data_IF_257910374762
#
_entry.id   IF_257910374762
#
_cell.length_a   1.000
_cell.length_b   1.000
_cell.length_c   1.000
_cell.angle_alpha   90.00
_cell.angle_beta   90.00
_cell.angle_gamma   90.00
#
_symmetry.space_group_name_H-M   'P 1'
#
loop_
_entity.id
_entity.type
_entity.pdbx_description
1 polymer ?
#
# COMPACT_ATOMS: atom_id res chain seq x y z
N UNK A 1 -31.65 10.57 0.40
CA UNK A 1 -31.72 9.28 -0.46
C UNK A 1 -31.97 8.19 0.52
N UNK A 2 -32.69 6.80 -0.24
CA UNK A 2 -33.33 5.74 0.27
C UNK A 2 -31.90 4.77 0.31
N UNK A 3 -32.15 3.76 1.65
CA UNK A 3 -31.06 2.45 1.37
C UNK A 3 -30.39 2.17 0.24
N UNK A 4 -31.50 2.04 -0.89
CA UNK A 4 -30.72 1.21 -1.88
C UNK A 4 -30.02 2.13 -2.81
N UNK A 5 -30.04 3.76 -2.75
CA UNK A 5 -29.43 4.53 -3.89
C UNK A 5 -27.95 4.38 -2.22
N UNK A 6 -28.00 4.90 -1.48
CA UNK A 6 -26.66 5.16 -1.21
C UNK A 6 -25.73 4.05 -1.00
N UNK A 7 -26.36 2.69 -0.83
CA UNK A 7 -25.60 1.94 -0.59
C UNK A 7 -25.06 1.34 -2.07
N UNK A 8 -25.58 1.45 -3.33
CA UNK A 8 -25.65 1.52 -4.04
C UNK A 8 -24.14 2.99 -4.68
N UNK A 9 -24.70 3.90 -4.34
CA UNK A 9 -23.59 5.19 -4.04
C UNK A 9 -22.28 4.74 -3.44
N UNK A 10 -22.38 4.08 -2.52
CA UNK A 10 -20.67 3.21 -1.76
C UNK A 10 -20.53 2.70 -2.48
N UNK A 11 -20.92 1.42 -3.09
CA UNK A 11 -20.45 0.24 -3.87
C UNK A 11 -19.67 0.79 -5.18
N UNK A 12 -20.36 1.59 -5.46
CA UNK A 12 -19.35 2.58 -7.06
C UNK A 12 -18.50 3.49 -6.11
N UNK A 13 -18.25 4.19 -5.41
CA UNK A 13 -17.34 4.89 -5.03
C UNK A 13 -16.21 3.50 -4.34
N UNK A 14 -16.54 2.52 -4.24
CA UNK A 14 -15.68 1.50 -3.31
C UNK A 14 -15.15 1.13 -5.14
N UNK A 15 -15.52 0.75 -6.00
CA UNK A 15 -15.52 0.10 -6.86
C UNK A 15 -13.92 0.98 -7.44
N UNK A 16 -14.73 2.73 -7.52
CA UNK A 16 -13.90 3.38 -7.85
C UNK A 16 -12.25 3.76 -7.55
N UNK A 17 -12.51 2.95 -6.24
CA UNK A 17 -11.33 3.94 -5.55
C UNK A 17 -10.53 2.57 -5.36
N UNK A 18 -10.92 1.45 -5.88
CA UNK A 18 -9.92 0.35 -5.64
C UNK A 18 -8.96 0.11 -7.45
N UNK A 19 -10.12 0.64 -8.01
CA UNK A 19 -9.68 0.86 -9.34
C UNK A 19 -8.61 1.71 -9.80
N UNK A 20 -8.84 2.86 -8.95
CA UNK A 20 -7.56 3.83 -9.34
C UNK A 20 -6.31 3.05 -8.28
N UNK A 21 -6.74 2.63 -6.86
CA UNK A 21 -5.85 2.00 -6.09
C UNK A 21 -4.74 0.72 -6.77
N UNK A 22 -5.53 -0.30 -7.20
CA UNK A 22 -4.46 -1.01 -8.13
C UNK A 22 -3.55 -0.43 -9.01
N UNK A 23 -3.63 0.90 -9.98
CA UNK A 23 -3.04 1.11 -10.23
C UNK A 23 -1.79 1.89 -9.70
N UNK A 24 -2.29 2.71 -8.44
CA UNK A 24 -1.34 3.58 -8.14
C UNK A 24 -0.89 2.30 -7.03
N UNK A 25 -0.86 1.28 -6.65
CA UNK A 25 -0.09 0.43 -5.84
C UNK A 25 0.65 -0.52 -6.37
N UNK A 26 0.22 -0.46 -8.03
CA UNK A 26 1.48 -0.94 -9.06
C UNK A 26 2.67 -0.38 -8.89
N UNK A 27 2.45 0.95 -9.41
CA UNK A 27 3.87 1.99 -9.51
C UNK A 27 4.42 2.28 -8.22
N UNK A 28 3.86 2.39 -7.05
CA UNK A 28 4.76 2.02 -5.56
C UNK A 28 5.27 0.86 -5.59
N UNK A 29 4.84 -0.48 -6.13
CA UNK A 29 5.47 -1.56 -5.96
C UNK A 29 6.61 -1.87 -7.27
N UNK A 30 6.55 -1.08 -8.11
CA UNK A 30 7.47 -1.14 -9.07
C UNK A 30 8.73 0.01 -8.75
N UNK A 31 8.31 0.81 -8.14
CA UNK A 31 9.54 1.76 -7.57
C UNK A 31 9.77 1.34 -6.67
N UNK A 32 9.55 0.34 -5.85
CA UNK A 32 10.42 -0.52 -4.67
C UNK A 32 11.62 -1.29 -5.37
N UNK A 33 10.48 -1.92 -6.34
CA UNK A 33 11.17 -3.32 -6.81
C UNK A 33 13.08 -2.55 -7.72
N UNK A 34 12.51 -1.32 -8.36
CA UNK A 34 13.48 -1.11 -9.00
C UNK A 34 14.86 -0.14 -8.88
N UNK A 35 14.31 0.60 -7.89
CA UNK A 35 15.08 1.99 -7.54
C UNK A 35 15.36 1.55 -6.02
N UNK A 36 16.73 2.21 -5.70
CA UNK A 36 17.23 1.76 -4.39
C UNK A 36 17.42 3.21 -3.74
N UNK A 37 16.43 4.32 -4.07
CA UNK A 37 16.71 5.96 -3.44
C UNK A 37 15.99 5.66 -2.14
N UNK A 38 16.16 6.82 -1.80
CA UNK A 38 15.60 6.91 -0.26
C UNK A 38 14.32 7.02 -0.13
N UNK A 39 13.42 7.75 -1.11
CA UNK A 39 12.15 7.99 -1.97
C UNK A 39 11.60 6.38 -1.70
N UNK A 40 12.01 5.40 -2.80
CA UNK A 40 12.04 4.10 -2.97
C UNK A 40 11.77 3.31 -1.98
N UNK A 41 12.80 3.41 -0.70
CA UNK A 41 13.10 2.96 0.82
C UNK A 41 11.44 3.44 1.52
N UNK A 42 11.14 4.39 1.56
CA UNK A 42 9.58 5.02 1.82
C UNK A 42 8.50 4.33 1.74
N UNK A 43 8.82 4.15 0.63
CA UNK A 43 7.41 3.17 -0.08
C UNK A 43 7.38 1.91 0.38
N UNK A 44 8.58 1.24 0.17
CA UNK A 44 9.13 0.17 0.57
C UNK A 44 8.37 -0.17 1.88
N UNK A 45 8.32 0.96 3.05
CA UNK A 45 8.03 0.54 4.30
C UNK A 45 6.42 0.85 4.23
N UNK A 46 5.96 1.61 3.48
CA UNK A 46 4.29 2.17 3.05
C UNK A 46 3.91 0.28 2.73
N UNK A 47 4.70 -0.07 1.54
CA UNK A 47 4.08 -1.12 0.90
C UNK A 47 3.93 -2.38 2.42
N UNK A 48 4.73 -2.49 2.53
CA UNK A 48 5.08 -3.79 4.22
C UNK A 48 3.85 -3.01 4.92
N UNK A 49 3.72 -2.07 5.40
CA UNK A 49 2.70 -2.02 6.39
C UNK A 49 1.14 -1.75 5.60
N UNK A 50 1.19 -2.23 4.55
CA UNK A 50 -0.27 -2.84 3.80
C UNK A 50 -0.46 -4.31 3.79
N UNK A 51 0.60 -4.91 3.66
CA UNK A 51 0.92 -6.59 4.07
C UNK A 51 0.27 -7.09 5.38
N UNK A 52 1.23 -6.41 6.12
CA UNK A 52 1.20 -6.81 7.71
C UNK A 52 1.78 -5.39 8.28
N UNK A 53 0.13 -4.78 8.97
CA UNK A 53 0.74 -3.73 9.68
C UNK A 53 1.20 -4.27 11.06
N UNK A 54 0.90 -5.52 11.83
CA UNK A 54 0.96 -5.43 13.04
C UNK A 54 2.61 -5.77 12.94
N UNK A 55 3.26 -6.17 12.19
CA UNK A 55 4.17 -7.13 11.74
C UNK A 55 5.33 -5.13 11.77
N UNK A 56 4.67 -4.55 10.81
CA UNK A 56 4.94 -3.21 10.19
C UNK A 56 4.33 -2.15 10.17
N UNK A 57 3.74 -1.43 11.65
CA UNK A 57 3.91 -0.46 11.73
C UNK A 57 4.08 0.57 10.76
N UNK A 58 2.73 1.42 10.35
CA UNK A 58 3.32 2.76 9.49
C UNK A 58 3.26 4.04 10.49
N UNK A 59 4.73 4.72 10.23
CA UNK A 59 4.60 5.96 10.84
C UNK A 59 3.56 6.68 10.04
N UNK A 60 2.79 7.65 9.98
CA UNK A 60 2.22 8.47 9.60
C UNK A 60 2.75 9.61 9.02
N UNK A 61 3.73 9.77 9.47
CA UNK A 61 4.68 11.00 9.41
C UNK A 61 5.46 10.98 8.30
N UNK A 62 5.37 9.43 7.74
CA UNK A 62 6.05 8.82 6.43
C UNK A 62 5.51 9.39 5.25
N UNK A 63 4.31 10.00 5.30
CA UNK A 63 3.79 10.58 3.69
C UNK A 63 4.36 11.92 4.08
N UNK A 64 4.47 12.70 5.13
CA UNK A 64 5.17 13.92 4.62
C UNK A 64 6.60 14.05 3.85
N UNK A 65 6.98 12.47 4.10
CA UNK A 65 8.47 12.58 3.71
C UNK A 65 8.34 12.16 2.01
N UNK A 66 7.33 12.02 1.55
CA UNK A 66 7.23 11.48 0.21
C UNK A 66 6.97 12.59 -0.58
N UNK A 67 7.55 12.13 -1.76
CA UNK A 67 7.51 13.22 -3.10
C UNK A 67 5.71 13.11 -2.92
N UNK A 68 5.00 14.11 -3.96
CA UNK A 68 3.75 14.51 -3.56
C UNK A 68 3.21 13.11 -4.16
N UNK A 69 3.83 13.28 -5.71
CA UNK A 69 2.95 11.74 -6.37
C UNK A 69 3.16 10.70 -5.77
N UNK A 70 4.04 10.96 -5.15
CA UNK A 70 3.97 8.98 -4.15
C UNK A 70 3.10 9.43 -3.12
N UNK A 71 3.17 10.26 -2.56
CA UNK A 71 1.69 10.59 -1.48
C UNK A 71 0.39 10.33 -2.04
N UNK A 72 0.50 11.02 -3.02
CA UNK A 72 -1.02 10.55 -3.93
C UNK A 72 -1.19 9.47 -4.31
N UNK A 73 -0.55 8.50 -4.42
CA UNK A 73 -0.37 7.27 -4.67
C UNK A 73 -0.73 6.35 -3.44
N UNK A 74 -0.14 6.57 -2.34
CA UNK A 74 -0.21 6.23 -0.80
C UNK A 74 -1.63 6.79 -0.41
N UNK A 75 -2.01 7.89 -0.71
CA UNK A 75 -3.25 8.23 -0.43
C UNK A 75 -5.04 7.57 -1.12
N UNK A 76 -4.46 7.02 -2.69
CA UNK A 76 -5.48 6.43 -3.23
C UNK A 76 -5.43 5.21 -2.77
N UNK A 77 -4.44 4.31 -1.92
CA UNK A 77 -4.35 3.03 -1.54
C UNK A 77 -4.97 3.21 -0.01
N UNK A 78 -4.15 3.97 0.39
CA UNK A 78 -5.55 4.04 1.88
C UNK A 78 -6.84 4.31 2.06
N UNK A 79 -7.29 5.38 1.25
CA UNK A 79 -8.17 5.24 0.56
C UNK A 79 -9.44 3.43 0.16
N UNK A 80 -8.61 2.78 -0.24
CA UNK A 80 -9.28 1.52 -1.01
C UNK A 80 -9.46 0.87 0.47
N UNK A 81 -8.04 1.02 0.89
CA UNK A 81 -8.61 0.05 2.05
C UNK A 81 -9.70 0.08 3.32
N UNK A 82 -10.03 1.34 3.38
CA UNK A 82 -11.38 1.51 4.31
C UNK A 82 -12.71 0.72 3.40
N UNK A 83 -12.56 0.48 2.24
CA UNK A 83 -14.20 -0.35 1.81
C UNK A 83 -14.09 -1.68 2.23
N UNK A 84 -12.56 -2.16 2.68
CA UNK A 84 -12.70 -3.48 2.82
C UNK A 84 -13.03 -4.35 1.62
N UNK A 85 -12.64 -4.11 0.24
CA UNK A 85 -13.33 -4.76 -0.61
C UNK A 85 -12.16 -6.08 -1.11
N UNK A 86 -10.74 -5.70 -1.24
CA UNK A 86 -9.76 -6.93 -0.86
C UNK A 86 -8.57 -6.10 -0.50
N UNK A 87 -7.40 -7.34 -0.34
CA UNK A 87 -6.28 -6.40 0.61
C UNK A 87 -5.39 -6.24 -0.92
N UNK A 88 -4.70 -4.75 -0.94
CA UNK A 88 -4.39 -4.50 -1.84
C UNK A 88 -3.43 -5.00 -2.94
N UNK A 89 -2.70 -5.89 -2.22
CA UNK A 89 -1.56 -7.44 -3.17
C UNK A 89 -2.39 -7.94 -3.67
N UNK A 90 -3.58 -8.19 -3.68
CA UNK A 90 -4.69 -9.23 -4.31
C UNK A 90 -5.02 -8.76 -5.53
N UNK A 91 -4.72 -6.65 -5.37
CA UNK A 91 -4.53 -6.21 -7.16
C UNK A 91 -3.86 -6.30 -8.06
N UNK A 92 -2.89 -7.12 -7.74
CA UNK A 92 -2.03 -7.00 -8.51
C UNK A 92 -1.49 -8.74 -8.73
N UNK A 93 -1.04 -8.71 -10.28
CA UNK A 93 -0.94 -10.30 -10.14
C UNK A 93 0.50 -10.74 -9.52
N UNK A 94 0.44 -11.74 -9.30
CA UNK A 94 1.74 -12.44 -7.79
C UNK A 94 2.04 -11.15 -6.70
N UNK A 95 0.81 -10.29 -7.05
CA UNK A 95 1.30 -9.48 -5.76
C UNK A 95 1.43 -9.54 -4.63
N UNK A 96 1.10 -10.75 -3.63
CA UNK A 96 1.60 -11.42 -2.25
C UNK A 96 2.68 -11.58 -2.24
N UNK A 97 3.81 -12.36 -3.52
CA UNK A 97 5.03 -12.94 -3.69
C UNK A 97 5.75 -11.10 -3.93
N UNK A 98 5.34 -10.67 -4.78
CA UNK A 98 6.18 -9.37 -5.10
C UNK A 98 6.45 -8.69 -3.58
N UNK A 99 5.01 -8.35 -2.77
CA UNK A 99 5.50 -7.73 -1.80
C UNK A 99 6.21 -8.10 -0.58
N UNK A 100 6.15 -9.94 -0.82
CA UNK A 100 7.72 -10.48 0.32
C UNK A 100 8.32 -10.04 -0.41
N UNK A 101 8.58 -10.10 -1.62
CA UNK A 101 10.15 -10.08 -2.07
C UNK A 101 10.53 -8.82 -1.60
N UNK A 102 9.61 -8.08 -1.96
CA UNK A 102 10.44 -5.98 -1.48
C UNK A 102 10.75 -5.65 -0.19
N UNK A 103 9.92 -6.44 1.10
CA UNK A 103 10.19 -6.43 2.50
C UNK A 103 11.57 -7.09 2.50
N UNK A 104 12.14 -8.24 1.69
CA UNK A 104 13.05 -9.06 1.86
C UNK A 104 14.51 -8.33 1.08
N UNK A 105 14.23 -7.83 -0.10
CA UNK A 105 15.29 -7.16 -0.62
C UNK A 105 15.84 -5.85 -0.22
N UNK A 106 14.46 -5.00 0.87
CA UNK A 106 14.82 -4.04 1.61
C UNK A 106 15.12 -4.00 2.84
N UNK A 107 15.10 -5.56 3.69
CA UNK A 107 15.76 -5.79 4.85
C UNK A 107 14.90 -5.65 5.78
N UNK A 108 13.88 -5.09 5.71
CA UNK A 108 12.48 -4.77 6.61
C UNK A 108 12.40 -6.24 7.89
N UNK A 109 12.31 -7.37 6.80
CA UNK A 109 11.72 -8.20 7.75
C UNK A 109 13.23 -8.66 8.58
N UNK A 110 14.37 -8.52 8.43
CA UNK A 110 15.53 -8.68 9.47
C UNK A 110 15.83 -7.54 10.57
N UNK A 111 15.33 -6.05 10.27
CA UNK A 111 15.19 -5.26 11.23
C UNK A 111 14.46 -5.86 12.44
N UNK A 112 13.59 -5.93 11.70
CA UNK A 112 12.40 -6.90 12.89
C UNK A 112 13.04 -7.79 13.71
N UNK A 113 13.54 -8.83 13.18
CA UNK A 113 14.30 -9.67 14.14
C UNK A 113 15.04 -8.81 14.45
N UNK A 114 16.46 -8.40 14.18
CA UNK A 114 17.29 -7.80 15.09
C UNK A 114 16.97 -6.91 16.55
N UNK A 115 15.18 -6.48 15.94
CA UNK A 115 15.31 -5.71 17.23
C UNK A 115 14.21 -6.63 18.54
N UNK A 116 14.47 -7.70 18.32
CA UNK A 116 13.86 -8.94 19.07
C UNK A 116 14.88 -9.80 19.51
N UNK A 117 16.03 -9.71 19.27
CA UNK A 117 17.14 -10.46 19.57
C UNK A 117 17.74 -9.36 20.28
#
# INVERSE_FOLDING_TARGET
MDEFEQQREWEERAQQAQAKAAQAYLRLVELAERSDTGQAGRVARFLASTFNGERYPLDLFELRMLDVALSDDALACIDALRWGKADLYKLLPDGERRIAAVITSWGLDKSQDSAEA
#
